data_IF_035412332540
#
_entry.id   IF_035412332540
#
_cell.length_a   1.000
_cell.length_b   1.000
_cell.length_c   1.000
_cell.angle_alpha   90.00
_cell.angle_beta   90.00
_cell.angle_gamma   90.00
#
_symmetry.space_group_name_H-M   'P 1'
#
loop_
_entity.id
_entity.type
_entity.pdbx_description
1 polymer ?
#
# COMPACT_ATOMS: atom_id res chain seq x y z
N UNK A 1 1.33 -11.38 10.47
CA UNK A 1 2.25 -11.99 12.05
C UNK A 1 2.77 -13.18 11.11
N UNK A 2 1.57 -13.70 10.27
CA UNK A 2 2.24 -15.53 10.25
C UNK A 2 2.99 -14.92 8.52
N UNK A 3 2.54 -14.25 7.92
CA UNK A 3 3.22 -13.89 6.58
C UNK A 3 4.79 -13.90 6.72
N UNK A 4 4.80 -12.75 7.77
CA UNK A 4 6.55 -12.31 7.92
C UNK A 4 7.26 -13.70 8.75
N UNK A 5 6.83 -14.61 9.52
CA UNK A 5 7.15 -15.70 10.52
C UNK A 5 7.58 -16.78 9.29
N UNK A 6 6.57 -16.65 8.27
CA UNK A 6 7.20 -18.11 7.62
C UNK A 6 7.49 -18.16 6.01
N UNK A 7 7.76 -16.61 5.97
CA UNK A 7 8.34 -16.08 4.76
C UNK A 7 10.22 -16.20 4.27
N UNK A 8 10.36 -16.75 3.02
CA UNK A 8 11.89 -16.95 2.76
C UNK A 8 11.89 -15.80 1.83
N UNK A 9 12.47 -14.51 3.09
CA UNK A 9 12.74 -13.30 2.41
C UNK A 9 14.22 -13.31 1.63
N UNK A 10 14.84 -13.27 0.51
CA UNK A 10 15.93 -12.31 0.01
C UNK A 10 15.91 -11.67 0.17
N UNK A 11 17.02 -11.13 0.98
CA UNK A 11 17.53 -9.21 1.63
C UNK A 11 17.81 -8.62 0.00
N UNK A 12 18.10 -9.11 -0.82
CA UNK A 12 17.89 -8.44 -2.21
C UNK A 12 16.34 -8.03 -2.98
N UNK A 13 15.56 -9.37 -2.41
CA UNK A 13 13.99 -9.29 -3.19
C UNK A 13 13.07 -8.24 -2.00
N UNK A 14 13.63 -8.10 -0.50
CA UNK A 14 13.10 -6.98 0.24
C UNK A 14 13.29 -5.67 -0.02
N UNK A 15 14.95 -5.29 -0.18
CA UNK A 15 15.39 -4.15 -0.88
C UNK A 15 14.37 -3.96 -1.86
N UNK A 16 14.75 -4.66 -3.04
CA UNK A 16 14.45 -4.25 -4.49
C UNK A 16 12.32 -3.87 -4.30
N UNK A 17 12.01 -4.18 -3.63
CA UNK A 17 10.49 -3.90 -3.32
C UNK A 17 10.71 -2.42 -2.54
N UNK A 18 11.47 -2.27 -1.61
CA UNK A 18 11.53 -1.28 -1.00
C UNK A 18 12.26 -0.21 -1.89
N UNK A 19 12.89 -0.04 -2.61
CA UNK A 19 13.32 0.57 -3.67
C UNK A 19 12.79 0.82 -4.71
N UNK A 20 11.99 -0.03 -5.43
CA UNK A 20 10.72 -0.44 -6.48
C UNK A 20 9.94 0.70 -6.12
N UNK A 21 8.91 0.47 -4.71
CA UNK A 21 8.52 1.13 -4.39
C UNK A 21 8.57 2.69 -3.93
N UNK A 22 9.52 3.02 -3.58
CA UNK A 22 9.75 4.77 -3.63
C UNK A 22 10.42 5.43 -4.63
N UNK A 23 11.01 4.69 -5.34
CA UNK A 23 11.18 5.61 -7.00
C UNK A 23 9.80 5.61 -7.46
N UNK A 24 9.05 4.34 -7.32
CA UNK A 24 7.66 4.35 -8.04
C UNK A 24 7.07 5.50 -8.12
N UNK A 25 6.70 6.04 -6.28
CA UNK A 25 6.03 6.79 -5.39
C UNK A 25 6.55 8.04 -5.54
N UNK A 26 8.40 8.24 -5.38
CA UNK A 26 8.75 9.64 -5.84
C UNK A 26 8.30 10.09 -7.47
N UNK A 27 8.43 8.99 -8.45
CA UNK A 27 8.41 9.47 -9.57
C UNK A 27 7.02 9.82 -10.09
N UNK A 28 5.79 9.56 -9.08
CA UNK A 28 4.58 9.97 -9.09
C UNK A 28 4.16 11.14 -8.83
N UNK A 29 4.78 11.39 -7.23
CA UNK A 29 4.33 12.40 -7.07
C UNK A 29 5.57 13.59 -7.91
N UNK A 30 6.28 13.60 -8.29
CA UNK A 30 6.69 14.67 -9.59
C UNK A 30 5.85 14.63 -10.60
N UNK A 31 5.58 13.85 -10.81
CA UNK A 31 4.35 13.52 -12.56
C UNK A 31 3.10 14.58 -12.39
N UNK A 32 2.43 14.19 -11.15
CA UNK A 32 1.20 14.80 -10.63
C UNK A 32 2.04 16.41 -9.66
N UNK A 33 3.20 16.56 -9.06
CA UNK A 33 3.40 18.24 -9.22
C UNK A 33 3.50 18.69 -10.71
N UNK A 34 4.37 18.06 -11.49
CA UNK A 34 4.42 18.79 -12.77
C UNK A 34 3.39 18.81 -13.56
N UNK A 35 2.86 18.03 -13.55
CA UNK A 35 0.81 18.04 -14.42
C UNK A 35 0.25 19.60 -13.88
N UNK A 36 0.28 19.46 -12.49
CA UNK A 36 -0.54 20.76 -11.75
C UNK A 36 0.07 21.79 -12.25
N UNK A 37 1.56 22.18 -12.05
CA UNK A 37 2.05 23.24 -12.86
C UNK A 37 1.84 23.66 -14.04
N UNK A 38 1.68 22.34 -14.76
CA UNK A 38 1.70 22.79 -16.30
C UNK A 38 0.45 22.96 -16.69
N UNK A 39 0.00 22.48 -16.27
CA UNK A 39 -2.34 22.52 -16.35
C UNK A 39 -2.58 23.39 -15.56
N UNK A 40 -1.83 24.59 -14.85
CA UNK A 40 -2.37 25.36 -13.48
C UNK A 40 -3.65 24.94 -12.78
N UNK A 41 -3.60 23.82 -12.51
CA UNK A 41 -3.89 23.06 -11.29
C UNK A 41 -4.26 24.16 -10.22
N UNK A 42 -5.04 24.36 -9.70
CA UNK A 42 -4.97 24.89 -8.17
C UNK A 42 -4.37 24.14 -6.75
N UNK A 43 -3.82 24.51 -5.46
CA UNK A 43 -3.11 23.55 -4.91
C UNK A 43 -4.06 22.50 -4.26
N UNK A 44 -5.15 23.17 -4.21
CA UNK A 44 -6.28 21.87 -3.45
C UNK A 44 -6.49 20.86 -4.31
N UNK A 45 -6.48 21.27 -5.83
CA UNK A 45 -6.39 20.14 -6.96
C UNK A 45 -5.77 19.08 -7.19
N UNK A 46 -4.39 19.78 -6.65
CA UNK A 46 -3.20 18.83 -6.75
C UNK A 46 -3.08 18.16 -5.81
N UNK A 47 -3.06 18.59 -4.47
CA UNK A 47 -2.85 17.81 -3.01
C UNK A 47 -4.12 16.33 -3.30
N UNK A 48 -5.18 16.83 -3.89
CA UNK A 48 -6.29 15.87 -4.04
C UNK A 48 -5.53 14.84 -5.18
N UNK A 49 -5.61 15.27 -5.71
CA UNK A 49 -4.96 13.94 -7.04
C UNK A 49 -3.44 13.67 -6.63
N UNK A 50 -2.75 14.11 -5.72
CA UNK A 50 -1.59 13.51 -4.90
C UNK A 50 -2.15 12.50 -3.91
N UNK A 51 -2.89 12.72 -3.20
CA UNK A 51 -3.81 11.90 -2.18
C UNK A 51 -4.09 10.64 -2.99
N UNK A 52 -5.07 10.63 -4.08
CA UNK A 52 -5.53 9.45 -5.06
C UNK A 52 -4.36 9.09 -5.54
N UNK A 53 -3.02 10.10 -5.91
CA UNK A 53 -1.96 9.12 -6.68
C UNK A 53 -1.16 8.08 -5.82
N UNK A 54 -1.00 8.75 -4.31
CA UNK A 54 0.27 8.02 -3.78
C UNK A 54 -0.66 7.11 -2.78
N UNK A 55 -1.90 7.12 -2.50
CA UNK A 55 -2.68 6.03 -1.59
C UNK A 55 -3.68 5.38 -1.93
N UNK A 56 -2.02 3.95 -2.56
CA UNK A 56 -3.34 2.72 -3.14
C UNK A 56 -3.91 2.21 -2.17
N UNK A 57 -4.77 0.98 -2.61
CA UNK A 57 -6.23 0.18 -2.11
C UNK A 57 -4.98 -1.44 -1.84
N UNK A 58 -3.81 -1.09 -1.29
CA UNK A 58 -2.85 -2.00 -1.46
C UNK A 58 -3.37 -3.31 0.05
N UNK A 59 -4.13 -2.73 0.89
CA UNK A 59 -4.70 -3.42 1.89
C UNK A 59 -6.03 -4.68 1.57
N UNK A 60 -6.82 -4.17 1.35
CA UNK A 60 -8.02 -4.45 1.29
C UNK A 60 -8.19 -5.10 -0.20
N UNK A 61 -8.04 -4.60 -1.23
CA UNK A 61 -8.03 -4.73 -2.67
C UNK A 61 -6.82 -5.37 -3.31
N UNK A 62 -5.35 -4.64 -3.02
CA UNK A 62 -3.81 -5.34 -3.32
C UNK A 62 -3.59 -6.62 -2.81
N UNK A 63 -3.85 -6.72 -1.66
CA UNK A 63 -3.17 -8.30 -0.51
C UNK A 63 -4.78 -9.53 -1.46
N UNK A 64 -5.41 -9.05 -1.51
CA UNK A 64 -6.38 -10.04 -2.31
C UNK A 64 -6.21 -10.83 -3.40
N UNK A 65 -5.98 -9.01 -4.38
CA UNK A 65 -5.43 -9.44 -6.04
C UNK A 65 -4.38 -10.16 -6.45
N UNK A 66 -3.42 -9.95 -5.37
CA UNK A 66 -2.00 -10.60 -5.32
C UNK A 66 -2.38 -11.79 -5.01
N UNK A 67 -2.92 -12.34 -3.98
CA UNK A 67 -3.18 -13.69 -3.65
C UNK A 67 -3.75 -14.29 -4.52
N UNK A 68 -4.95 -14.35 -5.32
CA UNK A 68 -5.78 -14.76 -5.85
C UNK A 68 -4.44 -14.85 -7.74
N UNK A 69 -3.35 -13.85 -7.91
CA UNK A 69 -2.81 -13.99 -9.22
C UNK A 69 -1.36 -14.27 -8.94
N UNK A 70 -0.80 -14.45 -7.79
CA UNK A 70 0.20 -15.08 -7.56
C UNK A 70 0.42 -16.18 -6.17
N UNK A 71 -0.64 -16.21 -5.76
CA UNK A 71 -0.82 -17.35 -4.58
C UNK A 71 -0.06 -16.65 -3.30
N UNK A 72 0.64 -17.71 -2.51
CA UNK A 72 1.00 -17.45 -0.88
C UNK A 72 2.44 -16.70 -1.17
N UNK A 73 3.43 -16.78 -2.34
CA UNK A 73 4.40 -16.29 -2.63
C UNK A 73 4.24 -15.20 -2.88
N UNK A 74 3.51 -14.35 -3.75
CA UNK A 74 2.74 -13.03 -4.19
C UNK A 74 2.36 -12.34 -3.12
N UNK A 75 1.50 -12.81 -2.08
CA UNK A 75 1.13 -12.25 -0.58
C UNK A 75 1.85 -12.13 0.07
N UNK A 76 3.13 -12.41 0.66
CA UNK A 76 4.37 -12.73 1.43
C UNK A 76 4.81 -11.28 1.11
N UNK A 77 4.93 -10.93 -0.16
CA UNK A 77 5.79 -9.98 -1.14
C UNK A 77 4.90 -8.75 -0.60
N UNK A 78 3.37 -8.82 -1.09
CA UNK A 78 2.54 -7.89 -1.38
C UNK A 78 1.97 -6.97 0.47
N UNK A 79 2.37 -8.12 1.60
CA UNK A 79 2.18 -7.73 2.84
C UNK A 79 3.61 -6.75 2.97
N UNK A 80 4.92 -6.56 2.52
CA UNK A 80 6.12 -5.64 2.41
C UNK A 80 5.53 -4.47 2.14
N UNK A 81 4.58 -4.57 0.90
CA UNK A 81 4.62 -3.38 0.17
C UNK A 81 3.39 -2.67 0.69
N UNK A 82 2.40 -3.79 1.04
CA UNK A 82 0.86 -2.92 1.81
C UNK A 82 1.73 -2.31 3.62
N UNK A 83 2.91 -2.38 3.77
CA UNK A 83 3.31 -2.15 5.10
C UNK A 83 3.92 -0.53 4.54
N UNK A 84 4.77 -0.77 3.43
CA UNK A 84 5.37 0.55 2.98
C UNK A 84 4.32 1.93 2.59
N UNK A 85 3.39 1.01 2.23
CA UNK A 85 2.40 2.25 1.81
C UNK A 85 1.15 2.51 2.78
N UNK A 86 1.17 2.15 3.90
CA UNK A 86 0.95 2.52 5.22
C UNK A 86 1.80 3.26 6.08
N UNK A 87 3.27 2.58 5.64
CA UNK A 87 3.80 4.14 6.63
C UNK A 87 3.51 5.15 5.59
N UNK A 88 3.70 5.06 4.16
CA UNK A 88 3.52 6.68 3.63
C UNK A 88 2.19 6.80 3.52
N UNK A 89 0.83 6.76 3.64
CA UNK A 89 -0.01 7.10 4.25
C UNK A 89 0.26 7.69 5.59
N UNK A 90 -0.38 6.96 6.15
CA UNK A 90 -0.20 7.12 7.89
C UNK A 90 0.93 8.30 8.46
N UNK A 91 2.31 7.89 7.71
CA UNK A 91 3.35 9.05 8.17
C UNK A 91 3.75 10.05 7.45
N UNK A 92 2.93 10.18 6.56
CA UNK A 92 3.06 11.92 5.00
C UNK A 92 1.67 12.02 5.04
N UNK A 93 0.53 11.24 5.01
CA UNK A 93 -0.36 12.10 4.57
C UNK A 93 -1.05 12.78 5.53
N UNK A 94 -0.94 13.04 7.11
CA UNK A 94 -1.02 14.11 7.63
C UNK A 94 -0.59 15.46 7.17
N UNK A 95 0.79 15.02 6.86
CA UNK A 95 1.76 16.23 6.61
C UNK A 95 1.43 17.15 5.43
N UNK A 96 0.83 16.07 4.26
CA UNK A 96 0.56 16.64 2.93
C UNK A 96 -1.07 17.45 3.05
N UNK A 97 -1.92 16.75 3.64
CA UNK A 97 -3.46 17.51 4.31
C UNK A 97 -3.28 18.63 4.91
N UNK A 98 -2.27 18.63 5.89
CA UNK A 98 -2.67 19.51 6.96
C UNK A 98 -1.04 20.31 7.00
N UNK A 99 0.03 20.07 6.08
CA UNK A 99 1.27 20.92 6.71
C UNK A 99 1.79 20.51 7.98
N UNK A 100 1.45 19.00 8.61
CA UNK A 100 1.86 18.51 9.76
C UNK A 100 3.23 18.39 9.96
N UNK A 101 3.79 18.34 11.45
CA UNK A 101 4.88 17.51 11.23
C UNK A 101 5.32 16.16 11.17
N UNK A 102 6.28 15.37 10.30
CA UNK A 102 6.39 14.15 9.68
C UNK A 102 6.70 13.58 10.91
N UNK A 103 7.26 13.85 12.70
CA UNK A 103 7.68 13.30 13.49
C UNK A 103 6.09 12.57 14.26
N UNK A 104 4.92 13.43 13.80
CA UNK A 104 3.66 13.63 14.54
C UNK A 104 3.24 12.11 13.57
N UNK A 105 3.37 11.99 12.14
CA UNK A 105 2.95 11.16 11.48
C UNK A 105 3.36 9.92 11.57
N UNK A 106 5.12 9.86 12.11
CA UNK A 106 5.56 8.82 12.54
C UNK A 106 5.18 8.09 13.30
N UNK A 107 5.08 8.61 14.72
CA UNK A 107 4.79 8.35 16.04
C UNK A 107 3.64 7.51 15.57
N UNK A 108 2.42 8.49 14.75
CA UNK A 108 1.24 7.74 14.62
C UNK A 108 1.59 6.51 13.95
N UNK A 109 2.46 6.53 12.75
CA UNK A 109 2.21 5.25 12.37
C UNK A 109 2.97 4.07 13.47
N UNK A 110 4.17 4.28 13.86
CA UNK A 110 4.26 3.35 14.90
C UNK A 110 3.34 3.07 16.07
N UNK A 111 2.43 3.62 16.10
CA UNK A 111 1.29 3.17 16.88
C UNK A 111 0.31 2.01 16.46
N UNK A 112 0.45 2.35 15.12
CA UNK A 112 -0.63 0.85 14.84
C UNK A 112 -0.50 -0.26 14.73
N UNK A 113 -1.39 -1.13 14.86
CA UNK A 113 -0.92 -2.96 15.36
C UNK A 113 -0.70 -3.44 14.16
N UNK A 114 -0.55 -3.12 13.16
CA UNK A 114 0.03 -3.77 12.13
C UNK A 114 1.89 -3.43 12.30
N UNK A 115 2.26 -2.48 12.98
CA UNK A 115 4.14 -2.39 12.98
C UNK A 115 4.23 -3.09 14.06
N UNK A 116 3.12 -3.48 15.01
CA UNK A 116 3.96 -4.18 16.32
C UNK A 116 3.16 -5.85 15.95
N UNK A 117 2.05 -6.35 15.13
CA UNK A 117 2.43 -7.87 14.47
C UNK A 117 3.73 -7.50 13.71
N UNK A 118 4.21 -6.67 12.67
CA UNK A 118 5.59 -7.02 11.90
C UNK A 118 6.29 -7.43 12.78
N UNK A 119 7.13 -6.24 13.95
CA UNK A 119 7.99 -6.57 14.65
C UNK A 119 8.31 -7.67 15.40
N UNK A 120 6.82 -7.91 16.20
CA UNK A 120 6.59 -9.46 16.61
C UNK A 120 7.15 -10.22 15.93
N UNK A 121 6.74 -10.44 14.40
CA UNK A 121 6.34 -11.47 13.56
C UNK A 121 7.64 -11.82 13.34
N UNK A 122 9.01 -10.66 13.08
CA UNK A 122 10.27 -10.89 12.69
C UNK A 122 11.05 -11.41 13.97
N UNK A 123 11.00 -10.42 15.09
CA UNK A 123 11.66 -10.92 16.37
C UNK A 123 11.30 -12.49 16.86
N UNK A 124 10.23 -13.13 16.54
CA UNK A 124 10.18 -14.42 16.73
C UNK A 124 10.80 -15.28 15.73
N UNK A 125 11.02 -14.74 14.32
CA UNK A 125 11.92 -15.26 13.87
C UNK A 125 13.89 -15.23 13.81
N UNK A 126 14.27 -14.08 14.24
CA UNK A 126 14.97 -14.02 14.42
C UNK A 126 15.81 -14.45 15.48
N UNK A 127 14.71 -14.93 16.86
CA UNK A 127 15.35 -15.78 18.21
C UNK A 127 14.93 -17.20 17.67
N UNK A 128 14.06 -17.51 16.50
CA UNK A 128 13.97 -19.34 15.88
C UNK A 128 12.81 -19.66 17.42
N UNK A 129 12.07 -18.59 17.51
CA UNK A 129 11.02 -19.26 18.99
C UNK A 129 9.84 -19.27 18.06
N UNK A 130 9.42 -20.55 18.72
CA UNK A 130 7.87 -21.15 18.16
C UNK A 130 6.65 -20.03 19.33
N UNK A 131 5.56 -20.01 18.65
CA UNK A 131 4.40 -19.64 19.91
C UNK A 131 3.87 -21.02 20.47
N UNK A 132 3.95 -20.74 21.94
CA UNK A 132 3.68 -21.81 22.51
C UNK A 132 1.98 -22.36 22.46
N UNK A 133 1.77 -23.57 23.19
CA UNK A 133 0.28 -23.89 23.16
C UNK A 133 -0.63 -23.38 21.90
N UNK A 134 -0.08 -24.39 20.31
CA UNK A 134 -0.55 -24.17 19.49
C UNK A 134 -1.17 -22.47 18.91
N UNK A 135 -0.74 -21.72 19.67
CA UNK A 135 -1.15 -20.19 19.04
C UNK A 135 -0.53 -20.34 17.95
N UNK A 136 0.13 -20.88 17.79
CA UNK A 136 0.67 -20.45 15.75
C UNK A 136 -0.18 -20.98 15.10
N UNK A 137 -1.35 -22.44 15.41
CA UNK A 137 -2.09 -22.47 14.45
C UNK A 137 -3.44 -21.46 14.56
N UNK A 138 -3.60 -20.93 15.48
CA UNK A 138 -4.61 -20.17 16.06
C UNK A 138 -4.01 -18.60 15.03
N UNK A 139 -3.34 -18.45 15.17
CA UNK A 139 -2.86 -16.64 14.03
C UNK A 139 -2.68 -17.19 12.02
N UNK A 140 -2.27 -18.61 12.25
CA UNK A 140 -2.51 -18.94 10.66
C UNK A 140 -3.95 -19.21 10.32
N UNK A 141 -5.04 -19.92 11.30
CA UNK A 141 -6.66 -19.36 10.86
C UNK A 141 -6.98 -18.13 10.68
N UNK A 142 -6.26 -17.52 11.42
CA UNK A 142 -7.14 -15.90 11.36
C UNK A 142 -6.07 -15.16 10.59
N UNK A 143 -5.08 -15.63 9.81
CA UNK A 143 -4.27 -15.30 8.58
C UNK A 143 -4.81 -15.48 7.20
N UNK A 144 -5.54 -16.70 7.49
CA UNK A 144 -5.91 -17.32 6.22
C UNK A 144 -7.67 -16.38 6.19
N UNK A 145 -8.48 -16.10 7.14
CA UNK A 145 -9.47 -15.73 7.19
C UNK A 145 -9.24 -14.13 6.68
N UNK A 146 -8.14 -13.74 6.67
CA UNK A 146 -8.18 -12.48 6.43
C UNK A 146 -8.49 -11.81 5.12
N UNK A 147 -7.73 -12.61 4.20
CA UNK A 147 -8.54 -12.68 2.39
C UNK A 147 -9.98 -12.78 2.50
N UNK A 148 -10.73 -13.66 2.94
CA UNK A 148 -12.05 -13.07 2.71
C UNK A 148 -12.60 -12.60 3.92
N UNK A 149 -12.59 -11.63 4.85
CA UNK A 149 -12.65 -10.95 5.41
C UNK A 149 -12.55 -9.37 4.73
N UNK A 150 -11.11 -9.43 4.20
CA UNK A 150 -11.00 -7.99 3.26
C UNK A 150 -11.86 -8.08 2.03
N UNK A 151 -12.08 -8.77 1.48
CA UNK A 151 -13.09 -8.88 0.56
C UNK A 151 -14.84 -8.97 0.72
N UNK A 152 -15.00 -9.13 2.21
CA UNK A 152 -16.32 -8.68 2.40
C UNK A 152 -16.46 -7.25 3.14
N UNK A 153 -15.54 -6.55 3.37
CA UNK A 153 -15.11 -5.24 3.70
C UNK A 153 -15.49 -4.20 2.59
N UNK A 154 -14.71 -5.03 1.55
CA UNK A 154 -14.55 -4.51 0.47
C UNK A 154 -15.92 -4.04 0.04
N UNK A 155 -16.34 -5.31 -0.34
CA UNK A 155 -17.67 -5.35 -1.03
C UNK A 155 -19.08 -4.98 -0.11
N UNK A 156 -18.74 -4.48 1.23
CA UNK A 156 -19.91 -3.72 1.75
C UNK A 156 -19.61 -2.25 2.02
N UNK A 157 -17.86 -1.55 1.84
CA UNK A 157 -17.95 -0.33 1.12
C UNK A 157 -18.45 0.05 0.15
N UNK A 158 -17.90 -0.66 -1.20
CA UNK A 158 -18.60 -0.52 -3.07
C UNK A 158 -20.08 -0.11 -2.60
N UNK A 159 -21.12 -1.09 -1.86
CA UNK A 159 -22.18 -1.24 -1.81
C UNK A 159 -22.77 0.10 -1.28
N UNK A 160 -22.07 0.94 -0.37
CA UNK A 160 -22.72 2.27 0.20
C UNK A 160 -22.14 3.55 -0.60
N UNK A 161 -21.35 3.16 -1.75
CA UNK A 161 -20.66 4.00 -2.47
C UNK A 161 -21.40 4.46 -3.77
N UNK A 162 -21.67 5.80 -3.67
CA UNK A 162 -22.41 6.51 -5.04
C UNK A 162 -21.65 6.95 -5.61
N UNK A 163 -21.93 6.35 -6.60
CA UNK A 163 -20.86 6.68 -8.17
C UNK A 163 -21.24 8.10 -9.04
N UNK A 164 -19.84 8.56 -8.99
CA UNK A 164 -19.83 9.59 -9.93
C UNK A 164 -18.75 10.08 -9.85
N UNK A 165 -19.25 10.13 -11.87
CA UNK A 165 -17.98 10.58 -12.77
C UNK A 165 -18.18 11.63 -13.61
N UNK A 166 -16.89 12.38 -13.08
CA UNK A 166 -16.68 13.87 -13.68
C UNK A 166 -15.36 13.76 -13.88
N UNK A 167 -14.75 14.90 -14.77
CA UNK A 167 -13.68 14.93 -15.44
C UNK A 167 -12.42 14.76 -14.62
N UNK A 168 -12.57 15.02 -13.16
CA UNK A 168 -12.21 15.14 -12.11
C UNK A 168 -11.49 13.44 -11.59
N UNK A 169 -12.42 13.14 -11.29
CA UNK A 169 -12.24 11.29 -11.46
C UNK A 169 -11.98 11.06 -12.33
N UNK A 170 -12.19 10.94 -13.17
CA UNK A 170 -11.73 10.41 -14.47
C UNK A 170 -10.30 10.74 -14.95
N UNK A 171 -10.04 11.96 -14.51
CA UNK A 171 -8.30 11.51 -14.31
C UNK A 171 -7.63 11.19 -13.29
N UNK A 172 -8.46 11.05 -11.82
CA UNK A 172 -7.39 10.65 -10.84
C UNK A 172 -7.58 9.02 -10.84
N UNK A 173 -8.05 8.49 -11.75
CA UNK A 173 -8.71 7.02 -11.73
C UNK A 173 -7.72 6.70 -12.86
N UNK A 174 -7.32 7.09 -14.11
CA UNK A 174 -6.09 7.31 -15.21
C UNK A 174 -5.31 7.47 -14.13
N UNK A 175 -5.16 7.94 -13.52
CA UNK A 175 -3.65 8.60 -12.94
C UNK A 175 -3.49 7.17 -12.03
N UNK A 176 -4.50 6.59 -11.39
CA UNK A 176 -4.52 5.30 -10.00
C UNK A 176 -4.40 4.06 -11.03
N UNK A 177 -5.05 3.91 -12.30
CA UNK A 177 -5.31 2.60 -12.75
C UNK A 177 -4.15 2.47 -13.83
N UNK A 178 -4.02 3.34 -14.49
CA UNK A 178 -3.51 3.75 -15.92
C UNK A 178 -1.55 3.96 -15.66
N UNK A 179 -1.88 5.17 -15.00
CA UNK A 179 0.01 5.76 -14.75
C UNK A 179 0.71 5.06 -13.67
N UNK A 180 0.03 5.00 -12.61
CA UNK A 180 0.51 4.37 -11.47
C UNK A 180 1.26 3.31 -11.76
N UNK A 181 0.87 2.21 -12.42
CA UNK A 181 1.46 0.52 -12.61
C UNK A 181 2.34 0.99 -13.98
N UNK A 182 1.85 1.40 -14.94
CA UNK A 182 2.70 1.82 -16.19
C UNK A 182 4.57 2.17 -15.58
N UNK A 183 4.50 3.28 -14.88
CA UNK A 183 5.50 3.91 -13.68
C UNK A 183 6.57 2.37 -12.62
N UNK A 184 5.26 1.92 -12.27
CA UNK A 184 6.38 0.79 -11.51
C UNK A 184 6.24 -0.46 -12.26
N UNK A 185 5.77 -0.72 -13.56
CA UNK A 185 6.63 -1.13 -14.34
C UNK A 185 7.43 -0.98 -15.16
N UNK A 186 8.35 0.51 -15.49
CA UNK A 186 9.25 0.92 -15.71
C UNK A 186 10.24 1.23 -14.57
N UNK A 187 9.75 0.92 -13.33
CA UNK A 187 10.63 1.14 -11.87
C UNK A 187 10.94 -0.04 -11.95
N UNK A 188 10.34 -1.33 -12.10
CA UNK A 188 10.48 -2.57 -11.91
C UNK A 188 11.38 -2.77 -13.15
N UNK A 189 11.65 -2.85 -14.44
CA UNK A 189 12.13 -3.02 -15.30
C UNK A 189 13.70 -2.27 -15.27
N UNK A 190 13.91 -1.18 -14.77
CA UNK A 190 14.72 -0.49 -14.38
C UNK A 190 15.72 -0.71 -13.77
N UNK A 191 15.22 -1.39 -12.56
CA UNK A 191 16.00 -1.86 -11.61
C UNK A 191 16.54 -3.20 -11.11
N UNK A 192 15.81 -4.02 -12.41
CA UNK A 192 16.14 -5.59 -12.76
C UNK A 192 15.37 -6.37 -11.99
N UNK A 193 14.12 -5.70 -11.19
CA UNK A 193 13.62 -7.12 -9.88
C UNK A 193 13.52 -8.30 -10.20
N UNK A 194 13.66 -9.22 -9.86
CA UNK A 194 12.95 -10.69 -9.70
C UNK A 194 11.71 -10.43 -10.52
N UNK A 195 11.42 -11.07 -11.34
CA UNK A 195 9.88 -11.56 -11.63
C UNK A 195 8.69 -11.15 -10.69
N UNK A 196 8.21 -11.66 -9.29
CA UNK A 196 7.70 -11.97 -8.46
C UNK A 196 7.66 -11.01 -7.75
N UNK A 197 8.35 -10.11 -7.28
CA UNK A 197 8.69 -8.63 -6.45
C UNK A 197 7.97 -8.07 -8.12
N UNK A 198 8.29 -7.86 -9.29
CA UNK A 198 7.97 -7.01 -10.38
C UNK A 198 6.70 -6.73 -10.33
N UNK A 199 6.08 -8.06 -10.44
CA UNK A 199 4.92 -8.17 -10.69
C UNK A 199 4.07 -7.68 -9.24
N UNK A 200 4.16 -7.73 -8.25
CA UNK A 200 3.89 -7.70 -7.15
C UNK A 200 3.94 -5.93 -7.48
N UNK A 201 4.90 -5.58 -7.23
CA UNK A 201 4.98 -3.84 -7.48
C UNK A 201 3.94 -3.59 -8.57
N UNK A 202 3.97 -4.07 -9.51
CA UNK A 202 2.89 -3.29 -10.40
C UNK A 202 1.45 -3.57 -10.48
N UNK A 203 1.36 -4.74 -9.45
CA UNK A 203 -0.36 -5.48 -8.94
C UNK A 203 -0.58 -4.47 -8.51
N UNK A 204 0.16 -4.08 -7.14
CA UNK A 204 -0.16 -3.27 -5.75
C UNK A 204 -0.36 -2.20 -6.25
N UNK A 205 0.25 -1.22 -7.34
CA UNK A 205 0.11 -0.12 -8.05
C UNK A 205 -0.98 0.38 -8.70
N UNK A 206 -1.72 -1.34 -9.31
CA UNK A 206 -2.75 -0.60 -9.97
C UNK A 206 -4.23 -0.76 -9.28
N UNK A 207 -4.14 -0.69 -8.26
CA UNK A 207 -5.47 -0.96 -7.18
C UNK A 207 -5.94 0.63 -6.73
N UNK A 208 -7.16 0.75 -6.91
CA UNK A 208 -7.81 1.86 -6.74
C UNK A 208 -7.41 2.73 -5.34
N UNK A 209 -7.91 4.04 -5.23
CA UNK A 209 -7.47 4.85 -4.11
C UNK A 209 -8.12 3.87 -3.14
N UNK A 210 -6.88 4.02 -1.99
CA UNK A 210 -7.69 3.61 -0.18
C UNK A 210 -8.50 4.22 -0.22
N UNK A 211 -9.51 3.44 0.67
CA UNK A 211 -10.71 4.02 1.29
C UNK A 211 -10.30 4.75 2.63
N UNK A 212 -9.17 4.58 3.26
CA UNK A 212 -8.57 5.34 4.71
C UNK A 212 -7.70 6.58 4.19
N UNK A 213 -7.42 6.54 2.34
CA UNK A 213 -7.24 8.36 2.26
C UNK A 213 -8.49 9.01 2.05
N UNK A 214 -9.97 8.78 1.86
CA UNK A 214 -10.60 9.84 2.10
C UNK A 214 -11.21 9.91 3.54
N UNK A 215 -11.14 8.91 4.32
CA UNK A 215 -11.34 9.23 6.17
C UNK A 215 -10.34 10.18 6.63
N UNK A 216 -8.98 10.02 6.00
CA UNK A 216 -8.14 11.24 6.10
C UNK A 216 -8.22 11.87 6.02
N UNK A 217 -8.43 12.65 4.46
CA UNK A 217 -9.06 14.03 4.25
C UNK A 217 -9.71 14.51 5.24
N UNK A 218 -11.17 13.81 5.31
CA UNK A 218 -11.98 14.50 6.24
C UNK A 218 -11.50 14.59 7.52
N UNK A 219 -10.63 13.76 8.46
CA UNK A 219 -10.65 13.97 9.27
C UNK A 219 -9.38 15.33 9.63
N UNK A 220 -8.62 14.91 8.53
CA UNK A 220 -7.36 16.16 8.47
C UNK A 220 -7.36 17.32 7.71
N UNK A 221 -8.40 17.36 6.55
CA UNK A 221 -8.79 18.39 5.76
C UNK A 221 -9.73 19.57 5.89
#
# INVERSE_FOLDING_TARGET
>A
LDSMYRAEYTLEGVWGLVLGFSLTYALLFLLVQGAGKLFGLSRETTKTLLVCGLFPNSGNMGLSLVYFALGEEGLRRAVVYFLLSSALMFGLGPAFIRGGSLKEGLLFTLRLPLFYALFLGLLLKALGLSLPFRLEEGVRLMGQAAIPVLLLTLGMQMGKTRFHLGPFEGAASALRLLLAPLVAYGVGALLGLPRLEHQVLVLQSATPVAVNAFLLTREFG
#
